data_IF_421090648505
#
_entry.id   IF_421090648505
#
_cell.length_a   1.000
_cell.length_b   1.000
_cell.length_c   1.000
_cell.angle_alpha   90.00
_cell.angle_beta   90.00
_cell.angle_gamma   90.00
#
_symmetry.space_group_name_H-M   'P 1'
#
loop_
_entity.id
_entity.type
_entity.pdbx_description
1 polymer ?
#
# COMPACT_ATOMS: atom_id res chain seq x y z
N UNK A 1 -37.40 0.61 9.33
CA UNK A 1 -36.31 1.71 9.86
C UNK A 1 -36.03 2.20 8.33
N UNK A 2 -35.91 4.03 8.11
CA UNK A 2 -35.98 4.56 7.03
C UNK A 2 -34.53 5.14 7.26
N UNK A 3 -33.72 4.67 6.40
CA UNK A 3 -32.60 5.16 6.10
C UNK A 3 -32.79 6.46 5.47
N UNK A 4 -32.39 7.57 6.12
CA UNK A 4 -32.20 8.96 5.30
C UNK A 4 -30.75 9.00 4.61
N UNK A 5 -30.94 8.81 3.43
CA UNK A 5 -30.40 8.94 2.46
C UNK A 5 -29.97 10.75 2.15
N UNK A 6 -28.84 11.30 3.11
CA UNK A 6 -28.45 12.42 2.77
C UNK A 6 -27.96 12.60 1.97
N UNK A 7 -28.17 13.19 0.67
CA UNK A 7 -27.43 13.46 -0.44
C UNK A 7 -26.89 14.46 0.02
N UNK A 8 -25.96 15.01 0.09
CA UNK A 8 -24.76 16.19 -0.19
C UNK A 8 -24.31 16.10 -1.53
N UNK A 9 -24.71 17.62 -1.77
CA UNK A 9 -23.73 17.51 -3.26
C UNK A 9 -23.19 18.83 -3.01
N UNK A 10 -22.18 18.37 -3.65
CA UNK A 10 -21.19 19.16 -3.52
C UNK A 10 -20.55 19.72 -5.31
N UNK A 11 -20.35 20.89 -5.57
CA UNK A 11 -20.40 21.37 -6.33
C UNK A 11 -18.69 22.32 -6.08
N UNK A 12 -18.14 22.39 -6.87
CA UNK A 12 -16.58 23.50 -7.17
C UNK A 12 -16.18 22.98 -8.33
N UNK A 13 -15.15 24.06 -8.33
CA UNK A 13 -14.62 24.34 -9.45
C UNK A 13 -13.07 22.86 -9.39
N UNK A 14 -12.11 22.48 -10.57
CA UNK A 14 -11.53 21.49 -10.25
C UNK A 14 -10.56 21.57 -11.71
N UNK A 15 -9.09 21.63 -11.22
CA UNK A 15 -8.29 21.38 -11.72
C UNK A 15 -7.88 19.94 -12.05
N UNK A 16 -8.09 19.36 -13.06
CA UNK A 16 -7.68 18.23 -13.56
C UNK A 16 -6.04 17.41 -14.16
N UNK A 17 -5.77 16.91 -14.38
CA UNK A 17 -4.62 16.11 -15.12
C UNK A 17 -4.18 14.31 -14.62
N UNK A 18 -3.93 13.66 -16.16
CA UNK A 18 -3.69 12.40 -16.05
C UNK A 18 -2.80 11.67 -14.68
N UNK A 19 -3.21 10.83 -14.36
CA UNK A 19 -2.43 10.32 -12.87
C UNK A 19 -1.75 8.26 -13.70
N UNK A 20 -0.68 8.22 -12.86
CA UNK A 20 0.40 7.25 -13.08
C UNK A 20 1.28 7.29 -13.42
N UNK A 21 1.70 5.99 -13.84
CA UNK A 21 3.07 5.69 -14.67
C UNK A 21 2.60 4.93 -16.08
N UNK A 22 2.86 3.53 -15.90
CA UNK A 22 2.36 2.25 -16.63
C UNK A 22 1.25 2.39 -16.72
N UNK A 23 -0.03 2.66 -15.92
CA UNK A 23 -1.23 3.13 -16.00
C UNK A 23 -1.86 4.10 -17.11
N UNK A 24 -1.11 4.62 -17.26
CA UNK A 24 -0.87 6.02 -18.64
C UNK A 24 -1.32 4.97 -19.59
N UNK A 25 -0.79 3.94 -19.74
CA UNK A 25 -0.77 3.25 -21.23
C UNK A 25 -2.20 2.29 -21.31
N UNK A 26 -3.32 2.22 -20.38
CA UNK A 26 -4.54 1.50 -20.82
C UNK A 26 -5.13 2.91 -21.20
N UNK A 27 -6.59 2.07 -21.66
CA UNK A 27 -7.32 3.03 -22.49
C UNK A 27 -8.45 4.14 -21.33
N UNK A 28 -8.80 3.24 -20.27
CA UNK A 28 -9.28 4.16 -19.26
C UNK A 28 -8.20 4.76 -18.47
N UNK A 29 -8.13 5.89 -18.22
CA UNK A 29 -6.98 6.72 -16.95
C UNK A 29 -7.42 7.15 -16.01
N UNK A 30 -6.75 7.04 -15.09
CA UNK A 30 -7.04 7.45 -14.05
C UNK A 30 -6.91 9.39 -13.56
N UNK A 31 -7.12 10.10 -13.36
CA UNK A 31 -6.73 11.36 -12.80
C UNK A 31 -6.43 11.89 -11.25
N UNK A 32 -5.48 12.93 -11.67
CA UNK A 32 -5.35 13.80 -10.25
C UNK A 32 -6.46 14.79 -10.31
N UNK A 33 -7.15 14.99 -8.95
CA UNK A 33 -8.05 16.12 -9.37
C UNK A 33 -7.86 17.06 -8.01
N UNK A 34 -7.54 18.65 -8.11
CA UNK A 34 -7.47 19.34 -7.44
C UNK A 34 -8.79 20.36 -7.55
N UNK A 35 -9.45 20.80 -6.09
CA UNK A 35 -10.57 21.48 -6.34
C UNK A 35 -10.45 22.87 -5.44
N UNK A 36 -11.30 24.01 -5.87
CA UNK A 36 -11.27 25.06 -5.61
C UNK A 36 -12.85 25.02 -5.78
N UNK A 37 -13.13 26.56 -4.46
CA UNK A 37 -14.27 27.51 -4.67
C UNK A 37 -14.25 28.03 -5.55
N UNK A 38 -13.42 28.57 -6.71
CA UNK A 38 -13.53 30.17 -7.98
C UNK A 38 -13.12 29.02 -8.65
N UNK A 39 -13.39 30.14 -9.62
CA UNK A 39 -12.96 29.61 -11.40
C UNK A 39 -11.65 29.96 -11.40
N UNK A 40 -10.92 30.94 -11.03
CA UNK A 40 -9.47 31.66 -11.29
C UNK A 40 -8.67 30.62 -10.41
N UNK A 41 -9.05 29.77 -9.48
CA UNK A 41 -8.33 28.96 -9.09
C UNK A 41 -7.28 29.09 -7.97
N UNK A 42 -7.71 30.47 -7.12
CA UNK A 42 -7.21 30.76 -6.39
C UNK A 42 -7.53 30.53 -4.93
N UNK A 43 -8.47 29.86 -4.73
CA UNK A 43 -8.83 29.38 -3.28
C UNK A 43 -9.23 28.10 -3.43
N UNK A 44 -8.35 27.52 -2.97
CA UNK A 44 -8.45 26.05 -2.72
C UNK A 44 -10.02 25.48 -1.50
N UNK A 45 -10.40 24.24 -2.09
CA UNK A 45 -11.73 24.17 -1.36
C UNK A 45 -11.37 22.70 -1.00
N UNK A 46 -11.58 22.15 0.73
CA UNK A 46 -11.27 21.37 0.96
C UNK A 46 -12.28 20.41 1.81
N UNK A 47 -13.05 19.99 1.06
CA UNK A 47 -14.21 18.74 1.60
C UNK A 47 -13.38 18.21 2.34
N UNK A 48 -14.34 17.72 3.56
CA UNK A 48 -14.27 15.82 4.07
C UNK A 48 -15.46 14.73 3.34
N UNK A 49 -15.06 14.16 3.05
CA UNK A 49 -15.52 12.55 2.99
C UNK A 49 -15.37 11.83 3.94
N UNK A 50 -16.68 11.61 4.91
CA UNK A 50 -16.39 10.97 6.14
C UNK A 50 -15.79 11.11 7.05
N UNK A 51 -14.93 10.47 7.69
CA UNK A 51 -13.43 10.91 8.42
C UNK A 51 -12.42 11.03 7.67
N UNK A 52 -12.31 11.30 6.59
CA UNK A 52 -10.66 11.45 5.99
C UNK A 52 -10.56 13.15 6.47
N UNK A 53 -9.42 13.53 6.99
CA UNK A 53 -8.50 14.79 7.15
C UNK A 53 -9.31 15.56 5.53
N UNK A 54 -9.61 16.78 5.33
CA UNK A 54 -9.98 17.99 4.69
C UNK A 54 -8.93 17.89 3.80
N UNK A 55 -8.74 17.95 2.52
CA UNK A 55 -8.42 17.74 1.19
C UNK A 55 -8.66 18.49 0.24
N UNK A 56 -7.86 19.40 -0.10
CA UNK A 56 -8.04 19.80 -1.77
C UNK A 56 -7.65 18.76 -3.11
N UNK A 57 -6.84 17.75 -2.65
CA UNK A 57 -6.70 17.03 -3.77
C UNK A 57 -7.03 15.57 -3.44
N UNK A 58 -7.49 14.98 -4.74
CA UNK A 58 -8.24 13.87 -4.52
C UNK A 58 -7.67 12.96 -6.07
N UNK A 59 -7.97 11.61 -6.10
CA UNK A 59 -7.19 10.40 -7.19
C UNK A 59 -8.83 9.79 -7.80
N UNK A 60 -8.90 9.72 -9.05
CA UNK A 60 -9.79 8.82 -9.60
C UNK A 60 -9.32 7.73 -10.36
N UNK A 61 -8.90 6.85 -9.32
CA UNK A 61 -8.47 5.75 -10.04
C UNK A 61 -9.22 4.82 -10.99
N UNK A 62 -8.93 4.24 -11.91
CA UNK A 62 -9.44 4.01 -12.92
C UNK A 62 -10.06 2.34 -12.90
N UNK A 63 -8.72 1.42 -12.02
CA UNK A 63 -8.92 -0.11 -11.49
C UNK A 63 -9.05 -0.93 -13.04
N UNK A 64 -8.07 -0.54 -14.00
CA UNK A 64 -8.19 -1.36 -15.37
C UNK A 64 -7.71 -2.76 -15.09
N UNK A 65 -6.62 -2.96 -14.30
CA UNK A 65 -6.44 -4.07 -14.43
C UNK A 65 -7.14 -4.81 -13.15
N UNK A 66 -7.84 -4.25 -12.31
CA UNK A 66 -8.55 -4.85 -11.22
C UNK A 66 -10.11 -5.21 -11.25
N UNK A 67 -10.68 -6.08 -11.84
CA UNK A 67 -12.49 -6.06 -12.20
C UNK A 67 -13.20 -5.71 -11.27
N UNK A 68 -12.82 -5.78 -10.05
CA UNK A 68 -13.81 -5.58 -9.14
C UNK A 68 -13.46 -4.36 -8.65
N UNK A 69 -12.54 -3.54 -8.92
CA UNK A 69 -12.36 -2.06 -8.38
C UNK A 69 -11.91 -1.98 -6.57
N UNK A 70 -11.94 -3.08 -6.21
CA UNK A 70 -11.56 -3.37 -5.17
C UNK A 70 -10.17 -3.60 -4.47
N UNK A 71 -9.71 -4.15 -5.09
CA UNK A 71 -8.08 -4.82 -4.47
C UNK A 71 -7.38 -3.49 -3.88
N UNK A 72 -6.98 -2.48 -4.29
CA UNK A 72 -6.52 -1.49 -3.56
C UNK A 72 -6.87 -1.20 -2.36
N UNK A 73 -7.88 -0.83 -2.28
CA UNK A 73 -8.50 0.25 -1.06
C UNK A 73 -8.98 -0.91 0.43
N UNK A 74 -9.64 -2.49 -0.69
CA UNK A 74 -9.79 -3.17 0.90
C UNK A 74 -8.25 -3.96 1.12
N UNK A 75 -7.16 -3.85 0.38
CA UNK A 75 -6.01 -4.39 1.06
C UNK A 75 -5.84 -2.86 2.05
N UNK A 76 -5.99 -1.60 1.07
CA UNK A 76 -5.38 -1.09 2.29
C UNK A 76 -6.18 -0.71 3.86
N UNK A 77 -8.01 -1.51 3.78
CA UNK A 77 -8.68 -1.57 4.95
C UNK A 77 -8.35 -2.18 6.16
N UNK A 78 -7.69 -3.76 5.08
CA UNK A 78 -7.22 -4.71 5.62
C UNK A 78 -6.00 -4.69 6.57
N UNK A 79 -5.08 -3.70 5.86
CA UNK A 79 -3.63 -3.31 6.70
C UNK A 79 -4.10 -2.45 7.48
N UNK A 80 -5.14 -1.91 7.53
CA UNK A 80 -5.09 -0.59 8.96
C UNK A 80 -5.68 -1.75 10.01
N UNK A 81 -6.04 -2.66 9.85
CA UNK A 81 -6.60 -3.96 10.71
C UNK A 81 -5.39 -4.73 11.48
N UNK A 82 -4.43 -4.88 11.04
CA UNK A 82 -3.03 -5.17 11.60
C UNK A 82 -2.68 -4.87 13.09
N UNK A 83 -2.16 -5.18 13.74
CA UNK A 83 -1.57 -5.08 14.97
C UNK A 83 -0.68 -3.69 14.86
N UNK A 84 -0.74 -2.94 16.32
CA UNK A 84 -0.14 -2.00 16.03
C UNK A 84 0.49 -0.78 14.43
N UNK A 85 -0.91 -1.28 14.00
CA UNK A 85 -0.80 -0.67 12.25
C UNK A 85 -1.04 1.56 12.58
N UNK A 86 -1.34 1.77 13.62
CA UNK A 86 -1.66 3.04 13.55
C UNK A 86 0.02 3.40 13.80
N UNK A 87 -0.04 4.83 13.45
CA UNK A 87 1.09 5.95 13.34
C UNK A 87 1.26 6.87 14.77
N UNK A 88 2.25 6.89 15.30
CA UNK A 88 2.51 7.47 16.82
C UNK A 88 1.91 8.87 16.38
N UNK A 89 1.05 9.37 15.62
CA UNK A 89 -0.10 10.72 15.89
C UNK A 89 -1.57 10.45 15.51
N UNK A 90 -1.70 8.80 15.85
CA UNK A 90 -3.39 8.36 15.52
C UNK A 90 -3.67 8.41 14.27
N UNK A 91 -2.40 8.45 13.20
CA UNK A 91 -3.02 8.24 11.32
C UNK A 91 -2.88 7.08 11.15
N UNK A 92 -3.14 6.46 10.16
CA UNK A 92 -2.41 4.79 9.68
C UNK A 92 -1.57 5.23 8.29
N UNK A 93 -1.70 6.40 8.11
CA UNK A 93 -0.54 6.51 6.71
C UNK A 93 -1.07 5.82 5.37
N UNK A 94 -2.46 5.53 5.52
CA UNK A 94 -2.51 4.28 4.68
C UNK A 94 -3.95 4.86 3.94
N UNK A 95 -3.63 4.96 2.40
CA UNK A 95 -5.01 5.44 1.55
C UNK A 95 -6.17 5.04 2.17
N UNK A 96 -7.50 5.62 1.79
CA UNK A 96 -9.18 5.09 1.66
C UNK A 96 -9.45 5.78 0.22
N UNK A 97 -10.44 4.83 0.19
CA UNK A 97 -11.49 5.53 -1.11
C UNK A 97 -12.91 4.96 -0.68
N UNK A 98 -13.35 5.19 -2.12
CA UNK A 98 -15.09 4.38 -1.82
C UNK A 98 -15.22 4.88 -3.57
N UNK A 99 -15.91 3.62 -3.98
CA UNK A 99 -16.18 3.53 -5.25
C UNK A 99 -17.38 4.61 -5.96
N UNK A 100 -17.09 5.20 -7.33
CA UNK A 100 -17.84 5.80 -7.96
C UNK A 100 -18.19 6.11 -9.32
N UNK A 101 -19.05 6.54 -9.60
CA UNK A 101 -19.96 6.86 -11.00
C UNK A 101 -19.14 8.11 -11.52
N UNK A 102 -18.59 8.21 -12.47
CA UNK A 102 -17.73 9.19 -13.46
C UNK A 102 -18.66 9.59 -14.18
N UNK A 103 -19.01 10.76 -14.21
CA UNK A 103 -19.53 11.30 -16.06
C UNK A 103 -18.75 12.56 -16.40
N UNK A 104 -18.39 13.00 -17.85
CA UNK A 104 -17.94 13.77 -18.18
C UNK A 104 -18.46 14.20 -19.44
N UNK A 105 -19.10 15.48 -18.62
CA UNK A 105 -19.66 16.09 -19.87
C UNK A 105 -21.26 15.31 -19.92
N UNK A 106 -21.90 15.27 -19.33
CA UNK A 106 -23.12 14.47 -19.08
C UNK A 106 -22.44 12.97 -19.84
N UNK A 107 -21.57 12.30 -20.14
CA UNK A 107 -21.50 11.55 -20.36
C UNK A 107 -20.44 10.21 -19.66
N UNK A 108 -20.95 9.55 -19.13
CA UNK A 108 -20.64 8.24 -18.44
C UNK A 108 -18.97 7.47 -19.23
N UNK A 109 -18.32 7.47 -17.92
CA UNK A 109 -16.76 7.49 -17.98
C UNK A 109 -17.54 6.00 -17.58
N UNK A 110 -17.65 5.06 -16.49
CA UNK A 110 -17.49 3.82 -16.02
C UNK A 110 -17.33 4.19 -14.46
N UNK A 111 -16.85 2.96 -13.78
CA UNK A 111 -16.90 3.10 -12.24
C UNK A 111 -15.27 3.49 -11.82
N UNK A 112 -14.99 4.40 -11.14
CA UNK A 112 -13.81 4.50 -10.17
C UNK A 112 -13.75 4.60 -9.23
N UNK A 113 -12.99 4.76 -8.45
CA UNK A 113 -12.35 5.01 -6.75
C UNK A 113 -11.86 6.35 -6.83
N UNK A 114 -12.86 6.96 -5.99
CA UNK A 114 -11.83 8.22 -5.44
C UNK A 114 -11.03 7.80 -4.37
N UNK A 115 -9.75 8.72 -3.90
CA UNK A 115 -9.03 7.76 -3.06
C UNK A 115 -7.86 9.09 -2.25
N UNK A 116 -8.15 9.01 -1.15
CA UNK A 116 -7.24 10.03 -0.75
C UNK A 116 -5.76 9.97 -1.32
N UNK A 117 -5.11 10.95 -1.73
CA UNK A 117 -3.42 10.82 -2.39
C UNK A 117 -2.64 10.61 -1.11
N UNK A 118 -1.73 10.31 -1.29
CA UNK A 118 -0.14 10.00 -0.77
C UNK A 118 0.77 11.19 -0.24
N UNK A 119 -0.18 11.95 0.16
CA UNK A 119 0.61 13.21 1.10
C UNK A 119 0.67 13.35 2.29
N UNK A 120 1.44 15.23 2.82
CA UNK A 120 1.80 15.27 4.23
C UNK A 120 0.31 14.47 5.25
N UNK A 121 -1.43 14.83 4.42
CA UNK A 121 -1.95 15.04 5.29
C UNK A 121 -2.75 13.73 5.73
N UNK A 122 -2.00 12.68 4.74
CA UNK A 122 -2.42 11.35 4.51
C UNK A 122 -1.61 10.46 5.91
N UNK A 123 -0.73 11.20 6.15
CA UNK A 123 0.35 10.75 7.21
C UNK A 123 0.39 11.80 8.58
N UNK A 124 -1.01 12.81 8.23
CA UNK A 124 -0.81 13.52 9.96
C UNK A 124 -0.03 14.77 10.24
N UNK A 125 0.94 14.72 9.11
CA UNK A 125 2.02 15.92 9.10
C UNK A 125 1.58 17.03 8.78
N UNK A 126 2.43 18.28 9.35
CA UNK A 126 1.72 19.66 9.37
C UNK A 126 3.09 20.42 8.89
N UNK A 127 3.43 21.26 8.28
CA UNK A 127 4.26 22.26 7.57
C UNK A 127 5.40 22.14 8.79
N UNK A 128 4.75 22.51 9.91
CA UNK A 128 6.00 22.95 11.09
C UNK A 128 6.76 22.17 11.59
N UNK A 129 6.17 20.38 11.18
CA UNK A 129 6.87 19.41 11.68
C UNK A 129 8.27 18.82 10.85
N UNK A 130 8.32 19.31 10.03
CA UNK A 130 9.46 19.77 9.16
C UNK A 130 10.88 20.23 9.70
N UNK A 131 10.98 21.33 10.82
CA UNK A 131 11.92 21.64 11.61
C UNK A 131 12.28 20.96 12.26
N UNK A 132 11.39 19.47 12.91
CA UNK A 132 11.53 18.87 14.00
C UNK A 132 12.17 17.36 13.39
N UNK A 133 12.45 17.60 12.65
CA UNK A 133 13.06 16.53 11.53
C UNK A 133 12.14 15.68 11.00
N UNK A 134 10.47 15.55 10.37
CA UNK A 134 9.86 14.85 10.18
C UNK A 134 9.74 14.60 8.60
N UNK A 135 9.35 13.79 8.14
CA UNK A 135 10.15 13.50 6.39
C UNK A 135 9.16 12.58 6.13
N UNK A 136 8.83 12.21 4.99
CA UNK A 136 7.75 11.56 4.29
C UNK A 136 8.91 11.08 2.84
N UNK A 137 9.28 10.09 2.53
CA UNK A 137 9.63 9.51 0.83
C UNK A 137 8.91 8.41 0.78
N UNK A 138 8.65 7.90 -0.77
CA UNK A 138 7.97 7.15 -1.72
C UNK A 138 9.13 6.24 -2.00
N UNK A 139 9.17 4.95 -2.04
CA UNK A 139 9.97 4.00 -2.72
C UNK A 139 9.08 4.28 -4.04
N UNK A 140 10.07 4.83 -5.38
CA UNK A 140 9.64 4.56 -6.88
C UNK A 140 10.06 4.11 -7.59
N UNK A 141 11.08 3.74 -7.62
CA UNK A 141 12.45 3.04 -8.75
C UNK A 141 12.87 1.46 -7.82
N UNK A 142 12.76 0.39 -8.15
CA UNK A 142 12.97 -0.61 -7.78
C UNK A 142 14.47 -1.16 -8.24
N UNK A 143 15.37 -0.13 -7.53
CA UNK A 143 16.81 -0.24 -7.68
C UNK A 143 17.43 0.29 -6.41
N UNK A 144 19.11 0.48 -6.20
CA UNK A 144 19.77 1.12 -5.39
C UNK A 144 19.41 1.31 -4.12
N UNK A 145 19.22 2.60 -3.50
CA UNK A 145 18.62 2.45 -2.40
C UNK A 145 17.21 2.53 -1.83
N UNK A 146 16.42 2.22 -2.64
CA UNK A 146 14.49 1.91 -2.75
C UNK A 146 15.02 0.27 -2.16
N UNK A 147 15.97 -0.51 -2.52
CA UNK A 147 16.40 -1.89 -2.04
C UNK A 147 17.19 -1.99 -1.25
N UNK A 148 17.67 -0.87 -0.58
CA UNK A 148 18.82 -0.82 0.50
C UNK A 148 20.05 -1.67 0.06
N UNK A 149 20.48 -1.77 -1.43
CA UNK A 149 21.41 -2.33 -2.23
C UNK A 149 22.78 -1.40 -1.50
N UNK A 150 22.53 -0.27 -1.54
CA UNK A 150 23.53 0.72 -1.24
C UNK A 150 23.18 2.11 -0.10
N UNK A 151 24.05 2.99 0.68
CA UNK A 151 23.87 3.55 2.23
C UNK A 151 23.54 4.88 1.32
N UNK A 152 23.73 5.23 0.06
CA UNK A 152 23.46 6.69 -0.66
C UNK A 152 22.06 6.74 -0.80
N UNK A 153 20.71 7.47 -0.21
CA UNK A 153 19.42 7.66 -0.37
C UNK A 153 19.50 9.15 -1.20
N UNK A 154 20.98 9.38 -1.93
CA UNK A 154 20.67 10.70 -2.97
C UNK A 154 20.51 10.85 -4.25
N UNK A 155 20.53 9.27 -4.83
CA UNK A 155 19.75 8.84 -6.06
C UNK A 155 18.34 9.32 -6.07
N UNK A 156 17.69 8.84 -7.24
CA UNK A 156 16.22 9.21 -7.85
C UNK A 156 15.22 8.15 -7.31
N UNK A 157 15.93 7.23 -6.32
CA UNK A 157 15.42 5.90 -6.09
C UNK A 157 13.36 6.58 -5.26
N UNK A 158 14.06 7.88 -4.46
CA UNK A 158 12.76 7.98 -3.31
C UNK A 158 12.35 9.42 -4.09
N UNK A 159 11.49 9.45 -4.17
CA UNK A 159 10.16 10.70 -4.40
C UNK A 159 10.62 11.27 -2.51
N UNK A 160 10.73 12.55 -2.79
CA UNK A 160 10.26 13.58 -1.00
C UNK A 160 8.95 13.31 -1.61
N UNK A 161 8.24 13.29 -0.89
CA UNK A 161 6.49 13.89 -0.48
C UNK A 161 6.59 14.86 0.90
N UNK A 162 7.39 15.05 1.63
CA UNK A 162 7.38 15.91 2.55
C UNK A 162 8.90 15.94 3.45
N UNK A 163 9.35 17.26 3.17
CA UNK A 163 8.52 18.65 2.96
C UNK A 163 9.25 18.64 1.22
N UNK A 164 7.99 19.22 0.66
CA UNK A 164 7.68 19.15 -0.72
C UNK A 164 9.21 19.58 -1.64
N UNK A 165 9.65 20.85 -0.87
CA UNK A 165 10.23 21.81 -1.60
C UNK A 165 12.14 21.80 -0.69
N UNK A 166 12.24 20.20 -0.08
CA UNK A 166 13.67 20.32 0.28
C UNK A 166 13.82 18.65 -0.03
N UNK A 167 14.72 18.42 -1.21
CA UNK A 167 15.85 16.97 -1.32
C UNK A 167 16.60 17.03 0.02
N UNK A 168 16.24 17.62 0.76
CA UNK A 168 17.35 17.09 1.98
C UNK A 168 16.99 15.37 2.39
N UNK A 169 17.75 14.20 2.08
CA UNK A 169 17.50 13.16 2.41
C UNK A 169 18.61 12.57 3.09
N UNK A 170 19.30 13.31 4.16
CA UNK A 170 20.56 13.00 5.06
C UNK A 170 20.07 11.91 6.17
N UNK A 171 18.68 12.42 6.48
CA UNK A 171 17.67 11.43 7.40
C UNK A 171 17.62 10.07 7.18
N UNK A 172 17.25 9.96 5.73
CA UNK A 172 17.18 8.43 4.85
C UNK A 172 18.64 8.09 5.13
N UNK A 173 19.57 8.68 4.88
CA UNK A 173 20.96 8.05 4.50
C UNK A 173 21.50 7.21 6.03
N UNK A 174 21.36 7.87 6.71
CA UNK A 174 21.28 7.19 8.62
C UNK A 174 20.78 5.73 8.21
N UNK A 175 19.29 5.72 7.66
CA UNK A 175 18.40 4.34 7.58
C UNK A 175 19.06 3.59 6.72
N UNK A 176 19.60 4.13 5.35
CA UNK A 176 20.02 3.24 4.31
C UNK A 176 21.64 2.70 4.57
N UNK A 177 22.22 3.66 5.38
CA UNK A 177 23.85 3.31 5.46
C UNK A 177 23.57 2.33 6.61
N UNK A 178 22.46 2.26 7.61
CA UNK A 178 22.30 1.04 8.35
C UNK A 178 22.00 -0.42 8.39
N UNK A 179 21.25 -0.32 7.17
CA UNK A 179 20.69 -1.51 6.60
C UNK A 179 21.50 -1.72 5.65
N UNK A 180 22.29 -1.56 5.02
CA UNK A 180 23.46 -1.63 3.83
C UNK A 180 24.48 -2.03 4.45
N UNK A 181 25.40 -1.66 5.67
CA UNK A 181 26.36 -2.52 6.19
C UNK A 181 25.92 -3.15 7.49
N UNK A 182 25.40 -3.17 8.37
CA UNK A 182 24.97 -3.41 9.44
C UNK A 182 24.95 -5.75 9.25
N UNK A 183 25.77 -5.81 10.74
CA UNK A 183 25.46 -7.76 10.69
C UNK A 183 24.28 -7.99 10.86
N UNK A 184 23.42 -9.28 10.42
CA UNK A 184 22.52 -9.66 11.28
C UNK A 184 22.25 -9.56 12.84
N UNK A 185 23.40 -9.69 13.71
CA UNK A 185 23.74 -9.32 15.24
C UNK A 185 23.34 -7.99 15.33
N UNK A 186 23.81 -6.79 14.61
CA UNK A 186 23.44 -5.13 14.81
C UNK A 186 22.65 -5.24 14.32
N UNK A 187 21.46 -5.97 13.41
CA UNK A 187 20.26 -5.37 12.81
C UNK A 187 19.28 -5.99 14.18
N UNK A 188 19.40 -7.48 14.56
CA UNK A 188 19.12 -7.71 15.58
C UNK A 188 19.10 -6.64 16.70
N UNK A 189 20.16 -6.04 17.16
CA UNK A 189 20.06 -5.64 18.21
C UNK A 189 19.81 -3.72 18.05
N UNK A 190 19.66 -3.45 17.02
CA UNK A 190 19.37 -1.94 16.66
C UNK A 190 18.96 -1.27 15.83
N UNK A 191 17.90 -2.77 15.15
CA UNK A 191 17.04 -1.87 14.04
C UNK A 191 16.44 -0.87 15.05
N UNK A 192 15.72 -1.56 16.04
CA UNK A 192 14.52 -0.35 16.15
C UNK A 192 14.38 0.63 16.59
N UNK A 193 15.80 1.53 16.75
CA UNK A 193 16.37 2.60 16.84
C UNK A 193 16.60 3.43 15.19
N UNK A 194 16.13 2.67 14.31
CA UNK A 194 15.91 3.41 12.95
C UNK A 194 14.82 2.86 11.96
N UNK A 195 14.39 2.31 12.34
CA UNK A 195 12.47 1.80 12.01
C UNK A 195 12.26 0.69 12.79
N UNK A 196 10.63 1.32 12.87
CA UNK A 196 9.33 0.33 13.59
C UNK A 196 9.74 -1.11 13.60
N UNK A 197 10.34 -2.10 14.19
CA UNK A 197 9.91 -3.24 14.15
C UNK A 197 8.28 -4.27 13.32
N UNK A 198 7.00 -3.33 14.41
CA UNK A 198 6.10 -3.57 14.26
C UNK A 198 5.60 -3.57 12.45
N UNK A 199 5.90 -2.15 12.23
CA UNK A 199 5.52 -1.66 10.64
C UNK A 199 6.78 -2.85 9.37
N UNK A 200 8.17 -3.14 9.93
CA UNK A 200 8.24 -4.53 9.38
C UNK A 200 7.53 -5.47 9.24
N UNK A 201 7.31 -5.78 10.67
CA UNK A 201 6.80 -7.89 10.70
C UNK A 201 5.40 -7.04 10.22
N UNK A 202 4.26 -6.38 10.54
CA UNK A 202 3.45 -6.03 9.60
C UNK A 202 3.66 -6.26 8.34
N UNK A 203 4.17 -5.25 7.68
CA UNK A 203 4.49 -5.83 6.20
C UNK A 203 4.81 -6.68 5.32
N UNK A 204 5.67 -7.66 5.95
CA UNK A 204 6.25 -8.78 5.79
C UNK A 204 4.51 -9.59 5.63
N UNK A 205 4.15 -10.01 7.24
CA UNK A 205 2.78 -10.68 7.08
C UNK A 205 1.78 -9.99 6.09
N UNK A 206 1.32 -9.21 6.49
CA UNK A 206 0.11 -8.58 5.18
C UNK A 206 0.62 -9.50 3.66
N UNK A 207 1.94 -8.83 3.36
CA UNK A 207 2.17 -8.82 1.64
C UNK A 207 2.40 -10.90 1.50
N UNK A 208 2.72 -11.58 2.66
CA UNK A 208 2.18 -13.15 1.98
C UNK A 208 0.89 -13.28 2.21
N UNK A 209 0.38 -12.28 3.08
CA UNK A 209 -1.35 -12.66 3.12
C UNK A 209 -2.12 -12.62 1.86
N UNK A 210 -1.73 -11.55 0.91
CA UNK A 210 -2.24 -10.74 -0.33
C UNK A 210 -1.70 -10.79 -1.28
N UNK A 211 0.02 -11.75 -1.29
CA UNK A 211 0.31 -11.66 -2.30
C UNK A 211 1.34 -10.44 -3.34
N UNK A 212 1.57 -9.38 -2.24
CA UNK A 212 1.82 -8.10 -2.46
C UNK A 212 2.93 -8.08 -3.30
N UNK A 213 3.43 -8.42 -5.04
CA UNK A 213 4.46 -9.27 -5.52
C UNK A 213 4.98 -7.58 -5.71
N UNK A 214 4.15 -6.55 -5.87
CA UNK A 214 4.77 -5.55 -6.51
C UNK A 214 5.51 -4.11 -5.39
N UNK A 215 4.98 -4.65 -4.06
CA UNK A 215 5.56 -3.92 -3.17
C UNK A 215 7.04 -4.35 -2.27
N UNK A 216 7.12 -5.05 -2.77
CA UNK A 216 8.94 -5.91 -2.47
C UNK A 216 9.87 -4.85 -2.71
N UNK A 217 10.10 -4.13 -3.31
CA UNK A 217 10.88 -3.33 -4.41
C UNK A 217 10.66 -1.44 -4.41
N UNK A 218 10.00 -1.25 -4.64
CA UNK A 218 8.80 -0.55 -4.87
C UNK A 218 7.29 -0.31 -4.21
N UNK A 219 6.58 0.53 -4.42
CA UNK A 219 5.47 1.38 -4.16
C UNK A 219 5.57 1.02 -2.22
N UNK A 220 6.02 1.26 -1.81
CA UNK A 220 5.76 1.81 -0.17
C UNK A 220 6.15 3.17 0.50
N UNK A 221 5.55 3.85 1.46
CA UNK A 221 6.17 4.89 1.80
C UNK A 221 7.35 4.70 3.17
N UNK A 222 8.02 5.51 3.89
CA UNK A 222 8.49 5.61 4.87
C UNK A 222 7.82 6.98 5.28
N UNK A 223 7.95 7.10 6.29
CA UNK A 223 7.75 8.10 7.19
C UNK A 223 8.57 8.20 8.60
N UNK A 224 8.89 9.53 9.19
CA UNK A 224 9.43 9.80 10.02
C UNK A 224 8.93 10.95 10.96
N UNK A 225 8.89 11.01 12.18
CA UNK A 225 8.12 12.29 13.01
C UNK A 225 9.15 12.91 13.68
N UNK A 226 10.55 12.49 13.66
CA UNK A 226 11.55 13.05 14.54
C UNK A 226 12.80 12.87 13.72
N UNK A 227 13.01 12.48 12.45
CA UNK A 227 14.22 12.49 11.35
C UNK A 227 14.77 10.97 11.58
N UNK A 228 14.73 9.99 12.83
CA UNK A 228 15.22 9.36 13.63
C UNK A 228 14.91 7.77 13.44
N UNK A 229 13.75 7.60 13.83
CA UNK A 229 12.80 6.66 13.93
C UNK A 229 11.78 5.99 12.76
N UNK A 230 11.98 5.21 11.41
CA UNK A 230 11.00 5.57 10.29
C UNK A 230 9.84 4.13 10.49
N UNK A 231 8.72 3.98 10.02
CA UNK A 231 7.94 3.39 10.05
C UNK A 231 7.57 3.41 8.33
N UNK A 232 7.33 1.86 8.09
CA UNK A 232 6.99 1.71 6.54
C UNK A 232 5.44 1.53 6.57
N UNK A 233 5.38 2.06 5.09
CA UNK A 233 3.94 1.52 4.90
C UNK A 233 3.06 1.11 3.33
N UNK A 234 3.02 -0.03 2.62
CA UNK A 234 2.26 -0.25 1.76
C UNK A 234 1.60 0.69 0.81
N UNK A 235 1.47 1.04 -0.36
CA UNK A 235 0.91 2.10 -1.17
C UNK A 235 0.84 1.22 -2.55
N UNK A 236 -0.05 1.58 -3.34
CA UNK A 236 -0.61 0.93 -4.77
C UNK A 236 -0.87 -0.54 -4.58
N UNK A 237 -1.68 -1.06 -3.82
CA UNK A 237 -2.33 -2.86 -3.70
C UNK A 237 -2.87 -3.36 -4.77
N UNK A 238 -3.09 -2.85 -6.05
CA UNK A 238 -3.98 -3.65 -7.25
C UNK A 238 -3.34 -4.83 -7.27
N UNK A 239 -2.38 -4.92 -7.12
CA UNK A 239 -1.80 -6.21 -7.55
C UNK A 239 -1.93 -6.93 -6.54
N UNK A 240 -2.58 -7.35 -5.60
CA UNK A 240 -3.11 -8.15 -4.91
C UNK A 240 -4.09 -9.51 -4.91
N UNK A 241 -4.32 -10.28 -4.05
CA UNK A 241 -4.68 -11.46 -3.75
C UNK A 241 -5.07 -12.20 -5.42
N UNK A 242 -4.07 -12.57 -5.85
CA UNK A 242 -3.73 -13.51 -7.26
C UNK A 242 -3.52 -12.64 -8.17
N UNK A 243 -3.22 -11.20 -8.32
CA UNK A 243 -3.65 -10.16 -9.61
C UNK A 243 -2.59 -9.96 -9.67
N UNK A 244 -1.66 -10.16 -11.05
CA UNK A 244 -0.69 -10.23 -11.74
C UNK A 244 -0.34 -8.03 -11.95
N UNK A 245 0.48 -7.52 -12.56
CA UNK A 245 0.28 -6.89 -13.27
C UNK A 245 0.18 -6.12 -14.13
N UNK A 246 -0.39 -7.34 -15.13
CA UNK A 246 -0.99 -7.10 -16.63
C UNK A 246 -2.80 -7.00 -16.28
N UNK A 247 -3.10 -7.25 -14.98
CA UNK A 247 -4.35 -7.74 -14.52
C UNK A 247 -4.45 -9.51 -14.88
N UNK A 248 -3.84 -9.93 -15.06
CA UNK A 248 -4.51 -11.69 -15.51
C UNK A 248 -4.18 -12.45 -13.69
N UNK A 249 -4.72 -12.96 -13.46
CA UNK A 249 -4.91 -14.28 -12.58
C UNK A 249 -3.90 -15.19 -12.68
N UNK A 250 -3.21 -15.16 -11.86
CA UNK A 250 -2.04 -16.05 -11.26
C UNK A 250 -2.42 -16.98 -10.40
N UNK A 251 -3.08 -18.11 -10.83
CA UNK A 251 -3.40 -19.18 -9.64
C UNK A 251 -2.08 -19.88 -9.24
N UNK A 252 -1.19 -19.92 -10.12
CA UNK A 252 0.16 -20.66 -9.56
C UNK A 252 0.61 -20.07 -8.72
N UNK A 253 0.44 -18.67 -8.65
CA UNK A 253 1.14 -17.92 -7.52
C UNK A 253 0.82 -18.27 -5.88
N UNK A 254 -0.75 -19.09 -5.93
CA UNK A 254 -1.32 -19.07 -4.62
C UNK A 254 -0.63 -19.57 -3.75
N UNK A 255 0.11 -20.29 -4.00
CA UNK A 255 1.10 -21.31 -3.60
C UNK A 255 2.25 -21.43 -3.06
N UNK A 256 2.50 -19.98 -4.10
CA UNK A 256 4.16 -19.59 -4.11
C UNK A 256 4.47 -18.87 -2.58
N UNK A 257 5.78 -19.14 -2.27
CA UNK A 257 5.97 -18.43 -1.26
C UNK A 257 7.01 -17.53 -2.17
N UNK A 258 6.91 -16.56 -1.34
CA UNK A 258 7.18 -14.70 -1.85
C UNK A 258 8.85 -14.55 -1.44
N UNK A 259 9.26 -15.34 -0.94
CA UNK A 259 11.14 -15.37 -0.32
C UNK A 259 11.61 -15.08 -1.42
N UNK A 260 11.15 -15.52 -2.78
CA UNK A 260 12.37 -14.83 -3.55
C UNK A 260 12.61 -13.69 -3.98
N UNK A 261 11.10 -12.94 -3.93
CA UNK A 261 10.73 -11.57 -4.05
C UNK A 261 11.50 -10.92 -2.70
N UNK A 262 11.53 -11.48 -1.88
CA UNK A 262 11.79 -10.89 -0.63
C UNK A 262 13.41 -10.80 -0.35
N UNK A 263 13.87 -11.82 -1.15
CA UNK A 263 15.39 -11.65 -1.03
C UNK A 263 16.01 -11.02 -1.76
N UNK A 264 15.56 -10.57 -2.83
CA UNK A 264 15.71 -9.12 -3.42
C UNK A 264 16.33 -7.75 -2.62
N UNK A 265 15.63 -7.50 -1.23
CA UNK A 265 16.09 -6.37 -0.62
C UNK A 265 16.70 -6.97 0.43
N UNK A 266 17.86 -6.48 0.85
CA UNK A 266 18.58 -6.50 2.28
C UNK A 266 17.72 -6.10 3.69
N UNK A 267 17.10 -5.52 3.37
CA UNK A 267 15.94 -4.90 4.51
C UNK A 267 15.15 -5.87 4.79
N UNK A 268 14.01 -6.76 3.71
CA UNK A 268 13.02 -8.07 4.32
C UNK A 268 14.45 -9.16 4.40
N UNK A 269 15.52 -9.68 3.77
CA UNK A 269 16.53 -10.71 4.44
C UNK A 269 17.01 -10.53 5.53
N UNK A 270 17.51 -9.43 6.15
CA UNK A 270 17.21 -8.99 7.78
C UNK A 270 16.40 -8.83 8.65
N UNK A 271 15.13 -8.88 8.16
CA UNK A 271 13.86 -8.61 9.57
C UNK A 271 13.65 -10.12 9.37
N UNK A 272 13.56 -11.05 8.04
CA UNK A 272 13.32 -12.09 8.17
C UNK A 272 14.01 -12.94 8.86
N UNK A 273 15.17 -13.03 9.06
CA UNK A 273 16.58 -13.72 10.15
C UNK A 273 16.44 -13.24 11.40
N UNK A 274 16.04 -12.29 11.85
CA UNK A 274 16.34 -11.82 12.80
C UNK A 274 15.18 -11.87 13.53
N UNK A 275 13.94 -11.67 12.89
CA UNK A 275 12.75 -11.39 13.78
C UNK A 275 11.50 -12.64 13.48
N UNK A 276 12.01 -14.05 12.98
CA UNK A 276 11.08 -15.10 12.63
C UNK A 276 10.13 -15.67 13.53
N UNK A 277 10.11 -15.66 14.88
CA UNK A 277 9.14 -15.97 15.72
C UNK A 277 8.03 -14.85 15.56
N UNK A 278 8.67 -13.60 15.68
CA UNK A 278 7.58 -12.52 16.14
C UNK A 278 6.69 -12.71 14.66
N UNK A 279 7.31 -12.48 13.23
CA UNK A 279 6.80 -13.01 12.14
C UNK A 279 5.79 -13.97 12.42
N UNK A 280 5.36 -14.53 12.86
CA UNK A 280 4.92 -16.30 12.58
C UNK A 280 4.00 -16.01 14.08
N UNK A 281 3.98 -15.41 15.07
CA UNK A 281 3.31 -15.12 15.46
C UNK A 281 2.11 -14.07 15.05
N UNK A 282 2.92 -13.06 14.47
CA UNK A 282 1.80 -11.96 14.11
C UNK A 282 0.86 -12.55 12.83
N UNK A 283 1.38 -13.40 12.27
CA UNK A 283 0.97 -14.49 11.29
C UNK A 283 -0.56 -14.94 12.06
N UNK A 284 0.02 -15.86 12.66
CA UNK A 284 -1.21 -16.21 13.57
C UNK A 284 -1.97 -15.51 14.24
N UNK A 285 -1.79 -14.61 14.54
CA UNK A 285 -3.00 -13.51 15.38
C UNK A 285 -3.83 -12.82 14.33
N UNK A 286 -3.21 -12.44 13.44
CA UNK A 286 -4.08 -12.01 12.17
C UNK A 286 -5.24 -12.71 11.34
N UNK A 287 -4.57 -14.44 11.03
CA UNK A 287 -4.98 -15.28 10.69
C UNK A 287 -6.38 -16.11 11.37
N UNK A 288 -6.62 -15.71 12.44
CA UNK A 288 -7.47 -16.10 13.69
C UNK A 288 -7.99 -14.87 14.14
N UNK A 289 -7.81 -13.96 13.70
CA UNK A 289 -8.11 -12.68 14.22
C UNK A 289 -8.91 -11.53 12.93
N UNK A 290 -8.15 -10.35 12.78
CA UNK A 290 -8.90 -9.29 12.05
C UNK A 290 -8.35 -9.78 10.35
N UNK A 291 -7.89 -10.78 10.21
CA UNK A 291 -7.67 -11.04 8.69
C UNK A 291 -8.02 -12.55 8.24
N UNK A 292 -8.81 -13.18 8.84
CA UNK A 292 -9.31 -14.30 9.11
C UNK A 292 -10.48 -14.12 7.47
N UNK A 293 -10.46 -15.61 7.14
CA UNK A 293 -11.04 -15.68 5.75
C UNK A 293 -12.26 -14.89 5.30
N UNK A 294 -13.02 -15.23 6.36
CA UNK A 294 -14.93 -14.34 6.43
C UNK A 294 -14.25 -12.51 6.60
N UNK A 295 -13.43 -12.28 7.19
CA UNK A 295 -13.30 -10.94 7.74
C UNK A 295 -12.37 -10.20 6.10
N UNK A 296 -11.92 -10.96 5.54
CA UNK A 296 -11.13 -10.61 3.92
C UNK A 296 -12.52 -10.88 2.87
N UNK A 297 -13.05 -11.82 2.85
CA UNK A 297 -13.95 -11.75 1.98
C UNK A 297 -14.99 -10.77 2.24
N UNK A 298 -15.61 -10.92 3.50
CA UNK A 298 -16.54 -9.24 3.96
C UNK A 298 -16.34 -8.05 3.36
N UNK A 299 -14.67 -7.88 3.47
CA UNK A 299 -14.41 -6.22 3.30
C UNK A 299 -14.79 -6.14 1.59
N UNK A 300 -14.39 -7.16 0.82
CA UNK A 300 -14.36 -7.27 -1.21
C UNK A 300 -15.74 -7.36 -0.89
N UNK A 301 -16.84 -8.46 -0.24
CA UNK A 301 -18.19 -8.09 -0.62
C UNK A 301 -18.99 -6.42 -0.34
N UNK A 302 -18.51 -5.71 1.05
CA UNK A 302 -19.11 -4.64 1.60
C UNK A 302 -18.74 -3.65 0.45
N UNK A 303 -17.55 -3.64 -0.69
CA UNK A 303 -16.82 -3.10 -1.45
C UNK A 303 -17.65 -2.89 -2.35
N UNK A 304 -18.13 -4.43 -2.81
CA UNK A 304 -18.99 -4.81 -4.00
C UNK A 304 -20.00 -4.16 -4.16
N UNK A 305 -20.39 -4.59 -2.77
CA UNK A 305 -22.36 -4.08 -2.80
C UNK A 305 -22.95 -2.92 -2.83
N UNK A 306 -21.61 -1.94 -2.56
CA UNK A 306 -21.33 -0.34 -2.78
C UNK A 306 -21.71 0.43 -4.16
N UNK A 307 -20.77 -0.69 -5.14
CA UNK A 307 -20.86 -0.47 -6.42
C UNK A 307 -22.02 -0.85 -7.45
N UNK A 308 -22.57 -2.10 -6.72
CA UNK A 308 -23.96 -2.80 -6.83
C UNK A 308 -23.92 -3.67 -8.82
N UNK A 309 -24.29 -4.41 -9.07
CA UNK A 309 -24.29 -5.05 -10.13
C UNK A 309 -24.75 -4.21 -11.51
N UNK A 310 -25.64 -3.35 -11.23
CA UNK A 310 -25.75 -2.90 -12.70
C UNK A 310 -25.07 -1.77 -12.65
N UNK A 311 -23.86 -1.19 -11.65
CA UNK A 311 -22.51 -0.40 -12.47
C UNK A 311 -21.65 -1.50 -12.62
N UNK A 312 -21.48 -2.62 -11.96
CA UNK A 312 -20.39 -3.60 -13.23
C UNK A 312 -21.04 -3.58 -14.10
N UNK A 313 -22.36 -4.04 -14.81
CA UNK A 313 -22.86 -4.31 -16.18
C UNK A 313 -22.25 -2.94 -17.16
N UNK A 314 -22.74 -1.72 -16.56
CA UNK A 314 -22.20 -0.92 -17.12
C UNK A 314 -20.85 -0.42 -17.67
N UNK A 315 -20.25 -0.93 -16.51
CA UNK A 315 -18.72 -0.42 -16.45
C UNK A 315 -18.34 -1.86 -17.86
N UNK A 316 -18.43 -2.92 -18.05
CA UNK A 316 -18.17 -3.77 -19.20
C UNK A 316 -18.85 -3.24 -20.33
N UNK A 317 -20.22 -2.53 -20.86
CA UNK A 317 -20.72 -2.06 -21.71
C UNK A 317 -19.61 -1.22 -21.88
N UNK A 318 -19.63 0.21 -21.51
CA UNK A 318 -18.87 1.44 -21.51
C UNK A 318 -17.46 0.99 -22.09
N UNK A 319 -16.62 -0.13 -21.85
CA UNK A 319 -15.42 -0.38 -21.88
C UNK A 319 -14.92 -1.64 -22.35
N UNK A 320 -16.05 -2.19 -22.94
CA UNK A 320 -16.01 -3.43 -23.91
C UNK A 320 -15.26 -4.73 -23.15
N UNK A 321 -14.86 -4.95 -21.56
CA UNK A 321 -13.80 -5.79 -20.63
C UNK A 321 -14.53 -7.13 -20.71
N UNK A 322 -13.73 -8.10 -20.63
CA UNK A 322 -14.22 -9.22 -20.02
C UNK A 322 -13.94 -9.28 -18.99
N UNK A 323 -15.36 -10.76 -18.59
CA UNK A 323 -15.08 -10.98 -17.13
C UNK A 323 -16.32 -10.04 -16.14
N UNK A 324 -16.53 -10.93 -15.28
CA UNK A 324 -17.65 -9.93 -14.35
C UNK A 324 -17.16 -9.76 -12.83
N UNK A 325 -17.51 -8.28 -12.02
CA UNK A 325 -16.86 -9.01 -10.65
C UNK A 325 -17.53 -9.67 -9.67
N UNK A 326 -18.59 -11.10 -10.55
CA UNK A 326 -18.75 -12.08 -9.32
C UNK A 326 -17.77 -13.20 -9.73
N UNK A 327 -17.21 -13.09 -10.96
CA UNK A 327 -16.32 -13.92 -11.30
C UNK A 327 -14.67 -13.83 -10.30
N UNK A 328 -15.10 -12.41 -10.39
CA UNK A 328 -13.74 -11.80 -9.49
C UNK A 328 -13.61 -11.74 -7.85
N UNK A 329 -15.05 -12.12 -7.70
CA UNK A 329 -15.19 -12.37 -6.18
C UNK A 329 -15.07 -13.36 -6.10
N UNK A 330 -15.09 -14.49 -6.55
CA UNK A 330 -15.73 -15.89 -6.81
C UNK A 330 -13.59 -16.10 -6.83
N UNK A 331 -13.09 -15.40 -7.52
CA UNK A 331 -11.26 -15.86 -7.82
C UNK A 331 -11.12 -15.11 -6.84
N UNK A 332 -11.73 -14.25 -5.74
CA UNK A 332 -11.01 -14.07 -4.57
C UNK A 332 -10.78 -15.29 -3.85
N UNK A 333 -12.30 -15.38 -3.41
CA UNK A 333 -12.48 -16.91 -2.54
C UNK A 333 -11.63 -17.66 -2.50
N UNK A 334 -11.35 -18.13 -4.03
CA UNK A 334 -10.43 -19.37 -4.55
C UNK A 334 -9.23 -19.32 -3.70
N UNK A 335 -8.70 -17.86 -4.03
CA UNK A 335 -7.48 -16.98 -3.67
C UNK A 335 -7.42 -17.39 -2.30
N UNK A 336 -7.94 -17.13 -1.67
CA UNK A 336 -7.95 -16.53 -0.38
C UNK A 336 -7.90 -17.98 0.62
N UNK A 337 -8.89 -18.92 0.27
CA UNK A 337 -8.81 -20.65 0.45
C UNK A 337 -7.61 -20.91 0.35
N UNK A 338 -7.15 -20.88 -1.10
CA UNK A 338 -5.77 -21.65 -1.39
C UNK A 338 -4.61 -21.09 -0.54
N UNK A 339 -4.09 -19.95 -0.39
CA UNK A 339 -2.94 -19.29 -0.08
C UNK A 339 -3.32 -19.31 1.30
N UNK A 340 -4.36 -19.48 2.76
CA UNK A 340 -4.20 -19.53 3.43
C UNK A 340 -4.03 -21.13 4.41
N UNK A 341 -4.74 -21.59 3.20
CA UNK A 341 -4.34 -23.56 3.26
C UNK A 341 -2.64 -23.62 3.37
N UNK A 342 -2.40 -22.71 2.10
CA UNK A 342 -0.74 -23.08 1.89
C UNK A 342 0.13 -22.06 3.47
N UNK A 343 -0.01 -21.28 3.55
CA UNK A 343 0.14 -20.24 4.49
C UNK A 343 0.41 -20.44 5.94
N UNK A 344 -0.59 -21.54 6.51
CA UNK A 344 -0.75 -22.63 7.48
C UNK A 344 0.31 -23.13 7.83
N UNK A 345 0.48 -23.99 6.42
CA UNK A 345 1.86 -24.84 6.72
C UNK A 345 3.19 -24.16 6.44
N UNK A 346 3.34 -23.00 5.62
CA UNK A 346 4.55 -22.59 5.11
C UNK A 346 5.15 -21.72 6.62
N UNK A 347 4.47 -20.87 7.23
CA UNK A 347 4.88 -20.09 8.11
C UNK A 347 5.45 -20.48 9.26
N UNK A 348 4.59 -21.69 10.18
CA UNK A 348 5.47 -22.32 10.94
C UNK A 348 6.96 -22.76 10.35
N UNK A 349 6.75 -23.24 9.37
CA UNK A 349 7.94 -24.49 8.63
C UNK A 349 9.02 -23.23 8.20
N UNK A 350 9.01 -22.25 8.12
CA UNK A 350 10.06 -20.69 7.39
C UNK A 350 10.54 -20.22 8.72
N UNK A 351 9.48 -20.05 10.01
CA UNK A 351 9.45 -18.75 10.94
C UNK A 351 9.43 -19.63 12.22
N UNK A 352 8.91 -20.99 12.50
CA UNK A 352 8.62 -20.70 14.13
C UNK A 352 9.95 -21.48 14.31
N UNK A 353 10.60 -20.64 14.15
CA UNK A 353 12.19 -20.76 14.74
C UNK A 353 13.32 -19.99 15.59
N UNK A 354 14.00 -20.18 16.54
CA UNK A 354 14.59 -19.01 17.07
C UNK A 354 15.39 -18.25 15.63
N UNK A 355 16.09 -17.26 15.92
CA UNK A 355 16.34 -16.12 15.40
C UNK A 355 17.91 -17.03 15.28
N UNK A 356 18.39 -16.82 13.80
CA UNK A 356 19.41 -17.57 13.08
C UNK A 356 20.36 -16.80 12.05
N UNK A 357 21.68 -16.62 13.05
CA UNK A 357 22.84 -15.66 12.05
C UNK A 357 23.43 -16.60 11.40
N UNK A 358 23.26 -16.59 9.83
CA UNK A 358 24.15 -17.31 9.39
C UNK A 358 25.78 -17.02 9.55
N UNK A 359 26.44 -18.01 9.44
CA UNK A 359 28.25 -17.61 9.97
C UNK A 359 28.41 -17.54 8.44
N UNK A 360 28.81 -16.33 8.22
CA UNK A 360 29.74 -15.79 7.64
C UNK A 360 31.16 -16.34 7.25
N UNK A 361 31.57 -17.40 7.16
CA UNK A 361 33.03 -17.86 6.84
C UNK A 361 33.27 -16.71 5.61
N UNK A 362 34.56 -15.97 6.50
CA UNK A 362 35.06 -14.91 5.39
C UNK A 362 36.31 -15.96 4.86
N UNK A 363 35.20 -16.31 3.65
CA UNK A 363 36.56 -16.21 2.82
C UNK A 363 37.74 -15.57 3.02
N UNK A 364 38.55 -16.04 2.88
CA UNK A 364 39.78 -15.38 2.84
C UNK A 364 40.49 -15.98 1.46
N UNK A 365 40.45 -14.45 0.94
CA UNK A 365 41.08 -14.50 -0.46
C UNK A 365 42.59 -14.59 -0.23
N UNK A 366 43.29 -15.75 -0.28
CA UNK A 366 44.58 -16.09 -0.68
C UNK A 366 45.15 -15.15 -1.93
#
# INVERSE_FOLDING_TARGET
PYTTLFRSHLSAYAMTSLQGNSSLNYIKKSYSVKLFKDRSNDIEYKPSFGNWNNTENYILKANWIDYTGARNIVASRLYKKMPNAMLPNGTYGIPDGFPVKLYINDSYRGLYTIVQPKKKKLFGLKDRDAVNGARLYSAEVKDGSAVFANSSALDDNWECKFPADHFDKTALNRLTEFVSSCTFEEFKTYASHYIDIDSLINYIVFSEITMNADGWRKNYNIVTYDGKLWYLRPYDLDCTFGLDFAGNIDEAAYTDPMKDWMNTTRLWTLTKSCFPQEIYHRYMEVRHGALNEDAVLNEFKAFMDKVGLETYMNENIVWNRRGTAIDSLAQIKDYIKARYAYLDLYMPAEFDHPCYFPSYTTKTVD
#
